data_IF_929552384564
#
_entry.id   IF_929552384564
#
_cell.length_a   1.000
_cell.length_b   1.000
_cell.length_c   1.000
_cell.angle_alpha   90.00
_cell.angle_beta   90.00
_cell.angle_gamma   90.00
#
_symmetry.space_group_name_H-M   'P 1'
#
loop_
_entity.id
_entity.type
_entity.pdbx_description
1 polymer ?
#
# COMPACT_ATOMS: atom_id res chain seq x y z
N UNK A 1 -10.35 -2.66 11.44
CA UNK A 1 -10.65 -2.34 9.64
C UNK A 1 -12.00 -2.14 9.53
N UNK A 2 -13.20 -2.60 9.93
CA UNK A 2 -14.80 -2.58 9.50
C UNK A 2 -14.91 -1.33 10.30
N UNK A 3 -15.00 -1.32 11.47
CA UNK A 3 -15.59 0.31 12.06
C UNK A 3 -14.57 1.54 11.36
N UNK A 4 -13.22 1.75 10.26
CA UNK A 4 -12.99 2.74 9.98
C UNK A 4 -13.45 2.56 8.49
N UNK A 5 -13.96 1.73 8.02
CA UNK A 5 -14.74 1.63 6.80
C UNK A 5 -15.90 2.23 6.44
N UNK A 6 -16.76 2.09 7.68
CA UNK A 6 -17.91 2.79 7.96
C UNK A 6 -18.06 4.28 8.10
N UNK A 7 -17.21 4.75 8.80
CA UNK A 7 -16.68 6.18 9.76
C UNK A 7 -16.27 7.26 8.83
N UNK A 8 -16.42 8.15 8.81
CA UNK A 8 -15.72 9.59 8.09
C UNK A 8 -14.07 9.87 9.03
N UNK A 9 -13.33 10.63 8.03
CA UNK A 9 -12.12 10.77 9.18
C UNK A 9 -12.74 12.23 9.98
N UNK A 10 -12.22 11.99 11.13
CA UNK A 10 -12.58 12.86 12.31
C UNK A 10 -13.54 12.30 13.30
N UNK A 11 -14.44 10.87 13.05
CA UNK A 11 -15.37 10.41 13.82
C UNK A 11 -14.34 9.22 14.72
N UNK A 12 -13.65 8.48 14.31
CA UNK A 12 -12.70 7.55 15.57
C UNK A 12 -11.49 8.46 15.44
N UNK A 13 -10.69 7.47 16.44
CA UNK A 13 -9.45 8.40 16.59
C UNK A 13 -8.51 8.37 16.10
N UNK A 14 -7.45 8.61 15.66
CA UNK A 14 -6.26 8.75 14.47
C UNK A 14 -5.93 7.59 14.01
N UNK A 15 -5.98 7.55 12.51
CA UNK A 15 -5.66 6.18 12.52
C UNK A 15 -5.23 5.74 10.84
N UNK A 16 -4.06 4.89 10.11
CA UNK A 16 -3.81 4.70 9.24
C UNK A 16 -4.96 4.60 8.74
N UNK A 17 -5.81 4.03 9.13
CA UNK A 17 -7.62 2.95 8.03
C UNK A 17 -7.81 4.57 7.91
N UNK A 18 -8.17 5.29 8.71
CA UNK A 18 -9.31 6.28 8.67
C UNK A 18 -8.00 7.37 6.86
N UNK A 19 -7.03 7.11 7.19
CA UNK A 19 -6.57 7.88 5.85
C UNK A 19 -6.76 6.95 4.65
N UNK A 20 -6.70 5.73 4.55
CA UNK A 20 -7.06 5.16 3.72
C UNK A 20 -8.20 4.64 3.35
N UNK A 21 -9.07 5.10 4.00
CA UNK A 21 -10.91 5.01 3.82
C UNK A 21 -11.07 6.12 3.36
N UNK A 22 -10.49 7.53 3.44
CA UNK A 22 -10.33 9.05 3.04
C UNK A 22 -10.29 8.83 1.29
N UNK A 23 -8.49 8.20 1.56
CA UNK A 23 -8.32 8.13 0.11
C UNK A 23 -9.08 7.19 -0.65
N UNK A 24 -9.35 5.69 -0.53
CA UNK A 24 -10.60 5.28 -1.12
C UNK A 24 -12.09 6.25 -1.31
N UNK A 25 -12.54 6.79 -0.72
CA UNK A 25 -13.90 7.41 -0.81
C UNK A 25 -13.34 8.49 -2.01
N UNK A 26 -12.19 8.82 -1.80
CA UNK A 26 -12.16 10.20 -2.54
C UNK A 26 -12.29 10.07 -4.17
N UNK A 27 -12.00 8.60 -4.96
CA UNK A 27 -11.52 8.25 -5.98
C UNK A 27 -13.38 8.56 -6.83
N UNK A 28 -14.66 8.73 -5.92
CA UNK A 28 -15.87 8.72 -6.19
C UNK A 28 -16.55 10.57 -5.88
N UNK A 29 -15.55 11.18 -5.24
CA UNK A 29 -15.83 11.88 -4.13
C UNK A 29 -15.21 13.31 -5.51
N UNK A 30 -13.89 12.97 -5.90
CA UNK A 30 -12.54 14.02 -6.87
C UNK A 30 -12.58 13.38 -7.67
N UNK A 31 -12.87 12.26 -8.50
CA UNK A 31 -13.24 11.83 -9.76
C UNK A 31 -11.05 11.56 -10.21
N UNK A 32 -10.64 11.55 -9.63
CA UNK A 32 -8.94 12.19 -9.63
C UNK A 32 -8.01 10.55 -9.51
N UNK A 33 -7.21 10.55 -9.63
CA UNK A 33 -6.08 9.02 -8.77
C UNK A 33 -5.64 9.79 -7.65
N UNK A 34 -5.89 8.67 -6.42
CA UNK A 34 -5.37 9.27 -5.62
C UNK A 34 -3.52 8.62 -4.99
N UNK A 35 -2.96 8.97 -4.24
CA UNK A 35 -1.94 8.58 -3.54
C UNK A 35 -1.40 8.61 -2.05
N UNK A 36 -1.00 7.89 -1.98
CA UNK A 36 -0.93 8.23 -0.21
C UNK A 36 0.75 7.88 -0.11
N UNK A 37 1.47 9.29 -0.20
CA UNK A 37 3.14 8.96 0.44
C UNK A 37 3.38 9.26 2.17
N UNK A 38 4.12 8.29 2.41
CA UNK A 38 4.73 7.41 3.46
C UNK A 38 6.22 8.08 3.53
N UNK A 39 6.42 9.11 4.46
CA UNK A 39 7.62 9.62 4.99
C UNK A 39 8.35 9.12 5.99
N UNK A 40 9.87 9.15 6.22
CA UNK A 40 10.10 8.81 7.30
C UNK A 40 11.36 8.04 7.34
N UNK A 41 12.23 8.48 8.34
CA UNK A 41 13.72 7.50 8.77
C UNK A 41 13.85 6.44 8.18
N UNK A 42 14.75 6.05 8.42
CA UNK A 42 15.29 4.46 8.39
C UNK A 42 14.75 3.46 9.94
N UNK A 43 13.58 2.91 9.73
CA UNK A 43 13.33 2.07 10.78
C UNK A 43 11.92 3.02 10.90
N UNK A 44 11.20 3.79 10.85
CA UNK A 44 9.97 4.41 10.99
C UNK A 44 9.12 4.06 10.97
N UNK A 45 8.78 2.78 10.70
CA UNK A 45 7.51 1.21 10.02
C UNK A 45 6.64 2.10 9.29
N UNK A 46 7.54 2.86 7.77
CA UNK A 46 7.26 2.93 6.66
C UNK A 46 6.62 1.96 5.67
N UNK A 47 7.33 0.64 5.90
CA UNK A 47 7.07 -0.42 5.35
C UNK A 47 5.42 -1.13 5.62
N UNK A 48 5.65 -0.93 7.19
CA UNK A 48 4.62 -1.81 7.97
C UNK A 48 3.14 -0.80 7.79
N UNK A 49 3.53 0.58 7.49
CA UNK A 49 2.08 1.10 7.43
C UNK A 49 1.40 1.03 5.94
N UNK A 50 2.39 0.94 4.79
CA UNK A 50 1.99 0.19 3.35
C UNK A 50 1.40 -1.31 4.12
N UNK A 51 1.80 -1.98 4.20
CA UNK A 51 1.44 -3.23 4.27
C UNK A 51 -0.30 -3.51 5.09
N UNK A 52 -0.42 -2.25 6.21
CA UNK A 52 -1.79 -1.92 6.88
C UNK A 52 -2.76 -1.28 5.60
N UNK A 53 -1.90 -0.71 5.22
CA UNK A 53 -3.43 0.21 4.27
C UNK A 53 -3.72 -0.81 3.16
N UNK A 54 -2.33 -1.84 2.45
CA UNK A 54 -2.97 -2.48 1.38
C UNK A 54 -4.31 -3.66 2.15
N UNK A 55 -3.62 -4.24 3.54
CA UNK A 55 -4.92 -4.88 4.06
C UNK A 55 -5.94 -4.15 4.42
N UNK A 56 -6.06 -3.44 4.47
CA UNK A 56 -7.34 -2.49 5.03
C UNK A 56 -8.01 -1.88 3.40
N UNK A 57 -7.44 -1.32 1.92
CA UNK A 57 -7.94 -1.51 1.30
C UNK A 57 -8.86 -3.23 0.71
N UNK A 58 -7.83 -3.91 0.36
CA UNK A 58 -8.03 -5.13 0.30
C UNK A 58 -9.48 -5.85 0.75
N UNK A 59 -9.50 -5.68 2.09
CA UNK A 59 -10.60 -5.73 2.80
C UNK A 59 -12.15 -5.36 2.68
N UNK A 60 -11.81 -3.73 1.89
CA UNK A 60 -13.02 -3.02 1.84
C UNK A 60 -13.26 -3.49 0.20
N UNK A 61 -12.34 -4.01 -0.63
CA UNK A 61 -12.51 -4.30 -2.29
C UNK A 61 -13.46 -5.58 -1.98
N UNK A 62 -13.20 -5.82 -0.82
CA UNK A 62 -13.72 -7.59 -0.43
C UNK A 62 -15.31 -7.70 0.06
N UNK A 63 -15.46 -6.59 0.62
CA UNK A 63 -16.91 -6.19 0.64
C UNK A 63 -17.90 -5.84 0.03
N UNK A 64 -17.57 -5.46 -1.23
CA UNK A 64 -17.87 -4.56 -2.50
C UNK A 64 -18.20 -6.06 -3.26
N UNK A 65 -18.10 -7.23 -2.99
CA UNK A 65 -17.85 -8.31 -3.56
C UNK A 65 -19.16 -9.64 -2.61
N UNK A 66 -20.51 -10.13 -3.38
CA UNK A 66 -20.49 -11.26 -2.67
C UNK A 66 -20.18 -12.35 -2.67
N UNK A 67 -18.92 -12.33 -2.05
CA UNK A 67 -17.62 -13.87 -3.01
C UNK A 67 -18.32 -15.04 -1.49
N UNK A 68 -18.39 -16.08 -2.69
CA UNK A 68 -18.26 -17.03 -1.71
C UNK A 68 -16.63 -17.42 -1.09
N UNK A 69 -16.13 -17.65 0.63
CA UNK A 69 -14.69 -17.96 0.39
C UNK A 69 -13.71 -18.73 -0.35
N UNK A 70 -13.83 -18.97 -1.44
CA UNK A 70 -13.21 -19.77 -2.18
C UNK A 70 -12.68 -18.61 -2.95
N UNK A 71 -12.66 -18.00 -3.29
CA UNK A 71 -11.98 -16.98 -4.31
C UNK A 71 -11.22 -15.81 -3.83
N UNK A 72 -11.33 -15.94 -2.32
CA UNK A 72 -10.43 -15.21 -1.39
C UNK A 72 -8.71 -15.09 -1.87
N UNK A 73 -8.09 -16.31 -2.84
CA UNK A 73 -6.91 -16.81 -2.61
C UNK A 73 -6.13 -16.64 -3.51
N UNK A 74 -6.57 -15.86 -4.69
CA UNK A 74 -5.55 -14.97 -5.75
C UNK A 74 -5.74 -13.48 -5.06
N UNK A 75 -5.87 -12.94 -4.28
CA UNK A 75 -5.85 -11.16 -4.26
C UNK A 75 -4.37 -10.61 -4.58
N UNK A 76 -4.50 -9.72 -5.28
CA UNK A 76 -3.36 -8.96 -5.36
C UNK A 76 -2.57 -8.23 -4.44
N UNK A 77 -3.46 -8.36 -3.31
CA UNK A 77 -2.71 -7.76 -2.09
C UNK A 77 -1.99 -9.21 -1.80
N UNK A 78 -1.84 -10.24 -1.70
CA UNK A 78 -1.14 -11.28 -1.16
C UNK A 78 0.22 -11.33 -2.25
N UNK A 79 -0.23 -10.99 -3.61
CA UNK A 79 1.08 -11.12 -4.59
C UNK A 79 2.10 -9.57 -4.28
N UNK A 80 1.32 -8.65 -3.70
CA UNK A 80 1.83 -7.60 -3.64
C UNK A 80 3.22 -7.74 -1.91
N UNK A 81 2.01 -8.23 -0.78
CA UNK A 81 2.81 -8.99 0.29
C UNK A 81 4.02 -9.42 0.14
N UNK A 82 3.74 -11.16 -0.69
CA UNK A 82 4.56 -11.90 -1.22
C UNK A 82 5.75 -11.19 -1.94
N UNK A 83 5.43 -10.20 -2.83
CA UNK A 83 6.66 -9.28 -3.86
C UNK A 83 7.64 -8.80 -2.24
N UNK A 84 7.60 -8.59 -1.47
CA UNK A 84 8.57 -7.49 -0.23
C UNK A 84 9.66 -7.91 -0.02
N UNK A 85 9.36 -9.72 0.47
CA UNK A 85 10.90 -10.53 0.38
C UNK A 85 11.45 -10.58 -0.43
N UNK A 86 11.43 -10.82 -1.38
CA UNK A 86 11.95 -10.56 -3.27
C UNK A 86 12.51 -8.75 -2.91
N UNK A 87 11.70 -7.94 -3.03
CA UNK A 87 12.14 -7.15 -3.44
C UNK A 87 13.36 -6.40 -2.17
N UNK A 88 13.10 -6.92 -1.29
CA UNK A 88 13.88 -6.32 -0.54
C UNK A 88 15.08 -7.25 -0.35
N UNK A 89 15.14 -8.29 -0.66
CA UNK A 89 16.87 -9.68 -1.06
C UNK A 89 17.41 -9.02 -1.82
N UNK A 90 16.92 -8.00 -3.23
CA UNK A 90 18.11 -7.33 -4.30
C UNK A 90 17.97 -5.65 -3.90
N UNK A 91 17.26 -5.25 -2.97
CA UNK A 91 17.35 -3.81 -3.61
C UNK A 91 17.30 -3.09 -1.72
N UNK A 92 17.49 -4.38 -0.62
CA UNK A 92 17.70 -3.80 0.86
C UNK A 92 19.51 -4.11 0.73
N UNK A 93 19.87 -3.18 1.46
CA UNK A 93 21.38 -3.19 2.35
C UNK A 93 22.09 -2.91 3.15
N UNK A 94 22.80 -3.60 3.92
CA UNK A 94 23.34 -3.29 5.05
C UNK A 94 24.04 -1.66 5.08
N UNK A 95 23.74 -0.62 6.15
CA UNK A 95 24.31 0.70 6.23
C UNK A 95 24.67 0.65 7.29
N UNK A 96 25.80 1.68 7.61
CA UNK A 96 26.13 2.12 9.21
C UNK A 96 24.57 2.36 10.28
N UNK A 97 23.91 2.77 10.03
CA UNK A 97 22.61 2.76 10.44
C UNK A 97 21.14 1.97 10.58
N UNK A 98 21.42 1.61 9.38
CA UNK A 98 20.27 -0.01 9.11
C UNK A 98 20.75 -1.08 8.44
N UNK A 99 20.85 -2.50 9.22
CA UNK A 99 20.92 -3.65 8.32
C UNK A 99 20.19 -3.82 7.39
N UNK A 100 18.93 -3.30 7.32
CA UNK A 100 17.88 -3.91 6.31
C UNK A 100 17.59 -2.30 5.70
N UNK A 101 18.37 -1.15 4.54
CA UNK A 101 17.86 -0.11 4.29
C UNK A 101 17.28 -0.23 2.92
N UNK A 102 16.53 0.17 2.84
CA UNK A 102 15.67 0.05 1.13
C UNK A 102 16.48 1.44 0.50
N UNK A 103 17.48 0.76 -0.46
CA UNK A 103 17.93 1.57 -1.29
C UNK A 103 16.88 2.09 -2.80
N UNK A 104 15.61 1.88 -2.68
CA UNK A 104 15.03 1.99 -4.07
C UNK A 104 13.64 2.60 -3.03
N UNK A 105 13.42 3.56 -3.99
CA UNK A 105 11.56 3.81 -3.60
C UNK A 105 10.39 2.84 -4.07
N UNK A 106 9.86 2.59 -3.65
CA UNK A 106 8.51 1.46 -3.91
C UNK A 106 7.20 2.21 -4.23
N UNK A 107 6.86 2.67 -5.24
CA UNK A 107 5.36 3.19 -5.72
C UNK A 107 4.42 1.40 -6.06
N UNK A 108 3.39 1.79 -4.98
CA UNK A 108 2.52 0.70 -5.35
C UNK A 108 1.09 1.03 -6.04
N UNK A 109 0.74 1.35 -7.02
CA UNK A 109 -0.22 1.65 -7.68
C UNK A 109 -1.24 0.10 -7.87
N UNK A 110 -2.36 0.34 -7.39
CA UNK A 110 -3.84 -0.32 -7.32
C UNK A 110 -4.77 0.39 -8.02
N UNK A 111 -5.61 -0.92 -9.10
CA UNK A 111 -6.43 -0.40 -9.92
C UNK A 111 -7.78 -0.62 -9.40
N UNK A 112 -8.64 0.04 -9.00
CA UNK A 112 -9.71 0.10 -8.67
C UNK A 112 -10.91 0.58 -9.67
N UNK A 113 -11.72 -0.60 -9.89
CA UNK A 113 -13.10 -0.39 -10.84
C UNK A 113 -13.99 1.01 -10.13
N UNK A 114 -14.94 1.19 -10.79
CA UNK A 114 -16.12 1.78 -10.58
C UNK A 114 -17.06 1.05 -9.81
N UNK A 115 -16.96 -0.15 -8.80
CA UNK A 115 -18.06 -1.11 -8.20
C UNK A 115 -17.44 -1.19 -6.94
N UNK A 116 -15.90 -0.43 -6.69
CA UNK A 116 -15.67 -0.13 -5.94
C UNK A 116 -14.34 -2.03 -5.45
N UNK A 117 -13.76 -2.81 -6.57
CA UNK A 117 -13.27 -3.56 -6.70
C UNK A 117 -12.03 -3.42 -7.14
N UNK A 118 -10.52 -3.90 -6.53
CA UNK A 118 -9.30 -3.90 -6.54
C UNK A 118 -9.25 -4.95 -7.99
N UNK A 119 -8.67 -4.29 -9.48
CA UNK A 119 -8.80 -5.00 -10.54
C UNK A 119 -7.44 -5.85 -10.96
N UNK A 120 -6.58 -5.28 -10.32
CA UNK A 120 -5.23 -5.21 -10.52
C UNK A 120 -4.69 -4.30 -9.73
N UNK A 121 -2.66 -4.33 -9.83
CA UNK A 121 -1.80 -3.28 -9.22
C UNK A 121 -0.93 -3.72 -10.01
N UNK A 122 0.10 -2.61 -9.33
CA UNK A 122 1.57 -2.69 -10.66
C UNK A 122 2.65 -2.31 -9.37
N UNK A 123 3.68 -2.72 -9.63
CA UNK A 123 4.40 -2.38 -8.13
C UNK A 123 5.63 -1.69 -8.99
N UNK A 124 6.16 -0.23 -8.98
CA UNK A 124 6.91 0.20 -9.71
C UNK A 124 8.18 0.54 -8.96
N UNK A 125 9.39 -0.11 -8.52
CA UNK A 125 10.77 0.52 -8.67
C UNK A 125 11.53 1.34 -8.67
N UNK A 126 10.93 2.72 -7.69
CA UNK A 126 12.07 3.70 -8.48
C UNK A 126 13.30 3.50 -7.83
N UNK A 127 14.76 3.13 -8.78
CA UNK A 127 15.90 3.35 -8.12
C UNK A 127 16.83 5.10 -8.11
N UNK A 128 16.75 4.86 -6.88
CA UNK A 128 17.34 6.04 -6.99
C UNK A 128 19.18 6.18 -6.72
N UNK A 129 19.60 5.39 -7.17
CA UNK A 129 20.97 4.73 -7.28
C UNK A 129 21.71 4.41 -7.95
N UNK A 130 21.23 5.08 -8.98
CA UNK A 130 22.12 5.28 -10.58
C UNK A 130 22.37 6.68 -11.07
N UNK A 131 22.53 7.66 -9.95
CA UNK A 131 22.73 9.06 -10.33
C UNK A 131 24.43 9.43 -9.05
N UNK A 132 24.68 8.56 -8.63
CA UNK A 132 26.17 9.01 -7.59
C UNK A 132 27.30 7.87 -7.35
N UNK A 133 27.48 6.74 -8.30
CA UNK A 133 28.62 6.78 -9.20
C UNK A 133 29.13 6.59 -10.50
N UNK A 134 29.50 7.85 -10.92
CA UNK A 134 30.06 7.95 -12.25
C UNK A 134 31.20 8.90 -12.26
N UNK A 135 32.18 9.10 -11.10
CA UNK A 135 33.49 9.87 -11.15
C UNK A 135 34.53 8.73 -10.93
#
# INVERSE_FOLDING_TARGET
MERYSRCHLGELPPHVFAIANECYRCLWKRHDNQCVLISGESGAGKTESTKLILKFLSAISQQSLDLSSKEKTSCVEQAILESSPIMEAFGNAKTVYNNNSSRFGKFVQLNICQKGNIQGGRIVDCILFRLAFGL
#
